data_IF_538266363078
#
_entry.id   IF_538266363078
#
_cell.length_a   1.000
_cell.length_b   1.000
_cell.length_c   1.000
_cell.angle_alpha   90.00
_cell.angle_beta   90.00
_cell.angle_gamma   90.00
#
_symmetry.space_group_name_H-M   'P 1'
#
loop_
_entity.id
_entity.type
_entity.pdbx_description
1 polymer ?
#
# COMPACT_ATOMS: atom_id res chain seq x y z
N UNK A 1 -0.22 10.09 -12.25
CA UNK A 1 1.16 9.99 -12.48
C UNK A 1 2.32 9.28 -12.44
N UNK A 2 2.39 7.96 -12.00
CA UNK A 2 3.24 7.31 -11.49
C UNK A 2 3.30 5.54 -12.56
N UNK A 3 2.19 5.51 -13.54
CA UNK A 3 2.33 4.10 -14.01
C UNK A 3 3.71 4.46 -15.63
N UNK A 4 4.21 5.41 -15.80
CA UNK A 4 5.41 5.51 -16.74
C UNK A 4 6.85 5.45 -16.17
N UNK A 5 6.80 4.99 -15.31
CA UNK A 5 8.39 5.04 -14.40
C UNK A 5 8.54 3.09 -14.68
N UNK A 6 8.00 2.83 -14.10
CA UNK A 6 8.17 1.32 -13.72
C UNK A 6 8.06 0.84 -15.29
N UNK A 7 7.26 1.38 -16.43
CA UNK A 7 8.24 0.45 -17.51
C UNK A 7 9.45 0.81 -18.38
N UNK A 8 10.41 1.97 -17.82
CA UNK A 8 11.87 1.74 -17.93
C UNK A 8 12.71 1.83 -16.81
N UNK A 9 12.83 0.96 -16.16
CA UNK A 9 13.49 0.37 -15.64
C UNK A 9 13.75 -0.97 -16.15
N UNK A 10 15.31 -1.20 -16.15
CA UNK A 10 15.87 -2.27 -16.67
C UNK A 10 15.90 -3.45 -15.81
N UNK A 11 15.68 -3.14 -14.55
CA UNK A 11 15.30 -4.19 -12.91
C UNK A 11 13.97 -4.64 -13.32
N UNK A 12 13.70 -6.31 -12.76
CA UNK A 12 12.38 -6.85 -12.59
C UNK A 12 11.63 -6.17 -11.45
N UNK A 13 10.41 -6.13 -10.70
CA UNK A 13 9.83 -5.47 -9.52
C UNK A 13 9.10 -7.31 -9.63
N UNK A 14 8.69 -6.55 -8.46
CA UNK A 14 7.93 -7.28 -7.37
C UNK A 14 6.63 -6.36 -7.07
N UNK A 15 5.58 -7.70 -7.12
CA UNK A 15 3.76 -7.08 -6.85
C UNK A 15 3.61 -7.97 -5.55
N UNK A 16 3.07 -7.42 -4.53
CA UNK A 16 2.31 -7.52 -3.26
C UNK A 16 1.04 -7.13 -2.93
N UNK A 17 0.36 -8.36 -2.84
CA UNK A 17 -1.30 -7.94 -2.33
C UNK A 17 -1.33 -8.15 -1.04
N UNK A 18 -1.80 -6.93 -0.11
CA UNK A 18 -2.20 -7.22 1.17
C UNK A 18 -3.46 -7.03 1.71
N UNK A 19 -3.89 -7.35 2.81
CA UNK A 19 -4.85 -7.08 3.06
C UNK A 19 -4.41 -6.84 4.94
N UNK A 20 -5.12 -5.86 5.48
CA UNK A 20 -4.98 -5.48 6.86
C UNK A 20 -6.05 -6.24 7.52
N UNK A 21 -5.61 -6.90 8.71
CA UNK A 21 -6.76 -7.67 9.77
C UNK A 21 -6.86 -6.78 10.31
N UNK A 22 -8.37 -6.80 10.97
CA UNK A 22 -8.78 -5.91 12.35
C UNK A 22 -9.91 -4.92 11.49
N UNK A 23 -9.86 -4.17 10.54
CA UNK A 23 -10.07 -2.77 10.49
C UNK A 23 -11.55 -2.87 10.69
N UNK A 24 -12.51 -4.04 10.36
CA UNK A 24 -14.18 -4.19 10.71
C UNK A 24 -13.97 -3.89 11.70
N UNK A 25 -13.01 -4.80 13.16
CA UNK A 25 -13.53 -4.91 14.38
C UNK A 25 -12.73 -3.45 15.23
N UNK A 26 -11.92 -3.00 14.77
CA UNK A 26 -12.24 -1.77 14.69
C UNK A 26 -12.82 -0.95 14.40
N UNK A 27 -13.82 -0.44 13.41
CA UNK A 27 -14.13 0.42 13.08
C UNK A 27 -15.63 0.30 13.96
N UNK A 28 -16.04 -0.81 14.83
CA UNK A 28 -17.29 -2.00 15.18
C UNK A 28 -16.93 -1.06 16.70
N UNK A 29 -16.03 -1.13 17.38
CA UNK A 29 -15.44 -1.01 18.71
C UNK A 29 -15.27 0.51 18.91
N UNK A 30 -14.50 1.51 17.97
CA UNK A 30 -14.34 3.18 17.58
C UNK A 30 -15.01 3.55 17.07
N UNK A 31 -15.68 3.18 15.95
CA UNK A 31 -16.13 4.12 15.14
C UNK A 31 -15.06 4.25 13.28
N UNK A 32 -15.82 4.51 12.55
CA UNK A 32 -15.48 4.76 11.36
C UNK A 32 -14.08 5.80 11.01
N UNK A 33 -14.43 7.06 11.63
CA UNK A 33 -13.46 7.68 11.77
C UNK A 33 -12.33 7.19 12.00
N UNK A 34 -11.88 6.00 13.08
CA UNK A 34 -11.24 5.25 13.50
C UNK A 34 -10.52 4.63 12.88
N UNK A 35 -11.12 3.93 12.07
CA UNK A 35 -10.72 3.33 10.61
C UNK A 35 -9.77 3.84 9.10
N UNK A 36 -10.67 4.74 9.26
CA UNK A 36 -9.93 5.66 8.11
C UNK A 36 -8.76 6.15 9.05
N UNK A 37 -8.08 6.72 10.37
CA UNK A 37 -6.99 7.48 10.54
C UNK A 37 -6.04 6.07 10.60
N UNK A 38 -6.61 5.02 11.10
CA UNK A 38 -5.69 3.64 10.92
C UNK A 38 -4.95 2.83 9.60
N UNK A 39 -6.36 3.50 8.38
CA UNK A 39 -5.97 3.00 6.85
C UNK A 39 -5.20 4.57 6.53
N UNK A 40 -5.07 5.71 6.90
CA UNK A 40 -4.01 6.76 6.60
C UNK A 40 -2.67 6.59 7.08
N UNK A 41 -2.58 6.25 8.32
CA UNK A 41 -1.60 5.75 9.41
C UNK A 41 -0.42 4.94 8.41
N UNK A 42 -1.18 3.85 8.13
CA UNK A 42 -0.67 2.75 7.19
C UNK A 42 0.11 2.98 6.15
N UNK A 43 -0.79 3.96 5.00
CA UNK A 43 -0.47 4.16 3.96
C UNK A 43 0.60 5.22 4.01
N UNK A 44 0.85 5.89 4.89
CA UNK A 44 1.73 7.05 5.74
C UNK A 44 2.94 6.12 5.89
N UNK A 45 3.06 5.03 6.54
CA UNK A 45 4.06 4.35 7.29
C UNK A 45 4.62 3.75 5.91
N UNK A 46 3.69 2.91 5.19
CA UNK A 46 3.83 2.43 3.98
C UNK A 46 5.13 2.68 2.99
N UNK A 47 4.08 3.92 2.94
CA UNK A 47 5.27 5.46 1.94
C UNK A 47 6.13 5.64 2.40
N UNK A 48 6.62 5.97 3.27
CA UNK A 48 7.99 5.70 3.77
C UNK A 48 8.61 5.24 3.92
N UNK A 49 8.12 3.84 4.13
CA UNK A 49 9.05 2.52 3.71
C UNK A 49 9.25 2.16 2.50
N UNK A 50 8.69 2.29 1.59
CA UNK A 50 8.34 2.14 0.29
C UNK A 50 9.73 2.81 -0.41
N UNK A 51 9.79 4.07 -0.38
CA UNK A 51 10.49 4.86 -0.43
C UNK A 51 10.06 5.81 -1.73
N UNK A 52 11.24 6.81 -2.64
CA UNK A 52 11.07 6.86 -4.00
C UNK A 52 10.79 6.11 -5.22
N UNK A 53 11.10 4.95 -5.12
CA UNK A 53 10.82 3.84 -6.11
C UNK A 53 9.67 2.97 -6.07
N UNK A 54 9.04 2.99 -5.06
CA UNK A 54 7.97 1.85 -4.38
C UNK A 54 6.48 2.53 -4.90
N UNK A 55 5.56 1.76 -5.16
CA UNK A 55 4.43 2.31 -5.41
C UNK A 55 3.48 1.53 -4.56
N UNK A 56 2.23 2.86 -4.25
CA UNK A 56 1.52 2.18 -3.08
C UNK A 56 0.05 2.18 -2.95
N UNK A 57 -1.02 1.33 -3.78
CA UNK A 57 -2.22 1.44 -4.09
C UNK A 57 -3.71 1.02 -3.45
N UNK A 58 -4.39 1.85 -2.44
CA UNK A 58 -5.08 0.92 -2.10
C UNK A 58 -6.87 0.92 -2.95
N UNK A 59 -7.14 -0.53 -2.57
CA UNK A 59 -8.07 -1.14 -3.88
C UNK A 59 -9.01 -1.24 -3.08
N UNK A 60 -9.00 -1.88 -1.86
CA UNK A 60 -10.42 -1.91 -1.52
C UNK A 60 -11.01 -1.64 -0.10
N UNK A 61 -11.71 -2.14 1.16
CA UNK A 61 -12.03 -2.01 1.94
C UNK A 61 -10.08 -1.63 3.19
N UNK A 62 -9.76 -3.14 3.22
CA UNK A 62 -8.52 -3.29 3.95
C UNK A 62 -7.29 -3.10 3.01
N UNK A 63 -7.37 -3.66 1.58
CA UNK A 63 -6.91 -4.24 0.64
C UNK A 63 -5.74 -3.48 -0.05
N UNK A 64 -4.71 -3.53 0.06
CA UNK A 64 -3.65 -2.82 -0.65
C UNK A 64 -2.87 -3.61 -2.01
N UNK A 65 -2.43 -2.94 -2.85
CA UNK A 65 -0.97 -3.15 -3.56
C UNK A 65 0.27 -2.54 -3.52
N UNK A 66 0.76 -3.47 -3.61
CA UNK A 66 2.51 -2.95 -3.21
C UNK A 66 2.90 -3.17 -4.70
N UNK A 67 4.12 -2.24 -5.16
CA UNK A 67 4.59 -2.91 -6.56
C UNK A 67 6.13 -1.95 -6.28
N UNK A 68 6.97 -2.55 -6.32
CA UNK A 68 8.78 -2.99 -5.55
C UNK A 68 9.13 -2.95 -7.10
N UNK A 69 9.64 -1.76 -7.95
CA UNK A 69 10.68 -1.64 -8.39
C UNK A 69 12.25 -2.51 -8.15
N UNK A 70 13.25 -3.40 -8.83
CA UNK A 70 14.90 -3.82 -8.73
C UNK A 70 14.81 -4.81 -7.37
N UNK A 71 13.48 -5.24 -7.81
CA UNK A 71 13.35 -6.80 -6.65
C UNK A 71 13.08 -8.19 -7.24
N UNK A 72 12.95 -7.95 -9.02
CA UNK A 72 12.88 -9.18 -9.64
C UNK A 72 14.30 -9.60 -10.08
N UNK A 73 14.49 -10.93 -9.86
CA UNK A 73 15.60 -11.61 -10.21
C UNK A 73 16.16 -11.62 -11.78
#
# INVERSE_FOLDING_TARGET
MASSRLLGASGGFSIAFLDLDGLKLLNDREGHDAGDHYLIRFSREMETGLGSGGLLSHVGGDEFIVLMPDTGA
#
